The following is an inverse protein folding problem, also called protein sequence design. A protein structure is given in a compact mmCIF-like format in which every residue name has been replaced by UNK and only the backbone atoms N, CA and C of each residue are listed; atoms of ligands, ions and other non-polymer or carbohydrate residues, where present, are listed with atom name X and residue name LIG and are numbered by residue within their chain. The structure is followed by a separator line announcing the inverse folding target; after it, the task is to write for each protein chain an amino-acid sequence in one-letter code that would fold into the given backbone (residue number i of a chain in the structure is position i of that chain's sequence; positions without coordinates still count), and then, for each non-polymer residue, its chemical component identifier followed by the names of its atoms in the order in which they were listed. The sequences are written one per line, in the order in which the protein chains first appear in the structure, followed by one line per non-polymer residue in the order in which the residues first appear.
data_IF_923757476661
#
_entry.id   IF_923757476661
#
_cell.length_a   1.000
_cell.length_b   1.000
_cell.length_c   1.000
_cell.angle_alpha   90.00
_cell.angle_beta   90.00
_cell.angle_gamma   90.00
#
_symmetry.space_group_name_H-M   'P 1'
#
loop_
_entity.id
_entity.type
_entity.pdbx_description
1 polymer ?
#
# COMPACT_ATOMS: atom_id res chain seq x y z
N UNK A 1 -2.70 4.60 -8.22
CA UNK A 1 -3.87 3.57 -7.85
C UNK A 1 -4.89 4.72 -8.44
N UNK A 2 -5.33 6.09 -8.04
CA UNK A 2 -6.18 6.87 -8.48
C UNK A 2 -6.27 6.41 -9.80
N UNK A 3 -5.60 6.36 -10.70
CA UNK A 3 -5.94 6.21 -12.57
C UNK A 3 -6.57 4.65 -13.01
N UNK A 4 -5.79 3.70 -11.45
CA UNK A 4 -6.19 2.43 -12.09
C UNK A 4 -7.94 2.47 -11.48
N UNK A 5 -8.59 2.71 -10.65
CA UNK A 5 -9.72 2.99 -10.54
C UNK A 5 -10.77 3.72 -11.32
N UNK A 6 -10.10 4.92 -11.93
CA UNK A 6 -10.55 5.65 -12.64
C UNK A 6 -11.21 4.92 -13.97
N UNK A 7 -10.08 3.80 -14.69
CA UNK A 7 -10.58 3.13 -15.62
C UNK A 7 -11.73 2.17 -15.59
N UNK A 8 -12.19 2.03 -14.08
CA UNK A 8 -13.95 1.10 -14.30
C UNK A 8 -14.49 1.98 -12.80
N UNK A 9 -14.66 2.75 -12.29
CA UNK A 9 -15.36 3.10 -11.43
C UNK A 9 -15.87 4.69 -11.26
N UNK A 10 -16.93 5.46 -11.13
CA UNK A 10 -17.33 6.49 -11.21
C UNK A 10 -16.09 7.39 -10.28
N UNK A 11 -16.33 8.84 -10.37
CA UNK A 11 -15.73 9.18 -9.70
C UNK A 11 -15.43 9.45 -8.57
N UNK A 12 -16.99 9.22 -7.39
CA UNK A 12 -17.38 9.49 -6.23
C UNK A 12 -16.55 7.92 -5.63
N UNK A 13 -17.03 6.53 -6.71
CA UNK A 13 -16.43 5.48 -5.97
C UNK A 13 -14.89 5.19 -5.82
N UNK A 14 -14.01 5.97 -7.09
CA UNK A 14 -12.82 5.98 -6.87
C UNK A 14 -11.85 6.53 -6.35
N UNK A 15 -12.94 8.12 -5.46
CA UNK A 15 -12.32 8.77 -4.17
C UNK A 15 -12.37 7.92 -2.66
N UNK A 16 -13.22 7.25 -2.83
CA UNK A 16 -13.35 6.11 -1.72
C UNK A 16 -12.61 5.63 -1.65
N UNK A 17 -11.90 4.61 -2.92
CA UNK A 17 -11.24 3.47 -2.82
C UNK A 17 -9.67 3.83 -2.78
N UNK A 18 -9.28 5.33 -3.30
CA UNK A 18 -8.18 5.99 -2.68
C UNK A 18 -7.90 5.86 -1.08
N UNK A 19 -8.87 6.79 -0.11
CA UNK A 19 -8.81 7.20 0.63
C UNK A 19 -8.86 5.73 1.05
N UNK A 20 -9.48 4.96 1.29
CA UNK A 20 -9.68 3.90 1.75
C UNK A 20 -8.29 2.94 2.04
N UNK A 21 -7.44 2.82 0.27
CA UNK A 21 -6.25 2.52 0.61
C UNK A 21 -5.01 2.97 1.18
N UNK A 22 -5.31 4.31 1.27
CA UNK A 22 -4.30 5.55 1.97
C UNK A 22 -3.94 5.16 3.33
N UNK A 23 -5.31 5.07 3.85
CA UNK A 23 -5.69 4.76 5.29
C UNK A 23 -5.12 3.21 5.68
N UNK A 24 -5.43 2.13 4.92
CA UNK A 24 -5.14 0.73 5.38
C UNK A 24 -3.68 0.91 4.72
N UNK A 25 -2.38 1.24 3.87
CA UNK A 25 -1.37 1.60 4.02
C UNK A 25 -0.45 1.89 5.16
N UNK A 26 -1.57 2.91 6.20
CA UNK A 26 -0.87 3.43 7.26
C UNK A 26 -1.13 1.96 8.51
N UNK A 27 -1.97 1.65 8.00
CA UNK A 27 -2.65 0.51 9.43
C UNK A 27 -1.52 -0.82 9.34
N UNK A 28 -1.17 -0.82 7.96
CA UNK A 28 -0.15 -2.16 7.26
C UNK A 28 0.73 -2.68 7.97
N UNK A 29 1.89 -1.62 8.84
CA UNK A 29 2.57 -1.39 9.69
C UNK A 29 2.26 -2.11 10.95
N UNK A 30 1.14 -1.77 11.54
CA UNK A 30 0.66 -2.05 12.89
C UNK A 30 -0.07 -3.47 12.76
N UNK A 31 -0.59 -4.03 11.41
CA UNK A 31 -0.67 -5.38 11.65
C UNK A 31 0.63 -6.30 11.61
N UNK A 32 1.33 -5.85 11.30
CA UNK A 32 2.69 -6.38 11.02
C UNK A 32 3.35 -6.62 12.62
N UNK A 33 3.01 -5.18 13.40
CA UNK A 33 4.02 -5.39 14.92
C UNK A 33 2.67 -6.13 15.30
N UNK A 34 1.68 -6.32 15.45
CA UNK A 34 0.20 -6.96 16.04
C UNK A 34 1.22 -8.67 15.63
N UNK A 35 0.80 -8.83 14.37
CA UNK A 35 1.32 -10.29 14.08
C UNK A 35 2.25 -10.99 15.33
N UNK A 36 3.38 -10.46 15.45
CA UNK A 36 4.84 -10.62 16.29
C UNK A 36 3.90 -11.19 17.78
N UNK A 37 3.25 -10.41 18.14
CA UNK A 37 2.39 -10.62 19.82
C UNK A 37 1.42 -11.40 19.81
N UNK A 38 0.85 -11.87 18.53
CA UNK A 38 -0.08 -13.44 18.89
C UNK A 38 0.48 -14.38 18.54
N UNK A 39 0.25 -15.17 19.78
CA UNK A 39 0.39 -16.56 19.49
C UNK A 39 -0.73 -17.73 18.78
N UNK A 40 -1.33 -17.04 18.49
CA UNK A 40 -2.19 -18.00 17.40
C UNK A 40 -2.02 -18.12 16.44
N UNK A 41 -1.54 -19.30 15.97
CA UNK A 41 -0.99 -19.38 14.25
C UNK A 41 -1.85 -19.07 13.18
N UNK A 42 -3.07 -18.73 12.91
CA UNK A 42 -3.63 -18.57 12.18
C UNK A 42 -4.01 -17.31 12.17
N UNK A 43 -4.45 -16.53 13.08
CA UNK A 43 -4.51 -15.35 13.27
C UNK A 43 -3.17 -14.59 12.96
N UNK A 44 -2.17 -15.10 13.08
CA UNK A 44 -0.53 -14.48 12.62
C UNK A 44 -0.63 -14.85 11.18
N UNK A 45 -0.96 -15.57 10.52
CA UNK A 45 -1.37 -15.78 9.59
C UNK A 45 -2.05 -15.05 8.27
N UNK A 46 -3.00 -14.82 8.84
CA UNK A 46 -4.22 -13.99 8.56
C UNK A 46 -3.74 -12.33 8.28
N UNK A 47 -2.96 -12.13 9.56
CA UNK A 47 -2.42 -10.56 9.90
C UNK A 47 -1.01 -9.99 8.93
N UNK A 48 -0.36 -11.21 8.53
CA UNK A 48 0.83 -11.30 7.73
C UNK A 48 -0.01 -11.36 5.94
N UNK A 49 -0.90 -12.18 5.97
CA UNK A 49 -1.50 -12.01 4.21
C UNK A 49 -2.08 -10.75 4.26
N UNK A 50 -2.88 -9.86 5.12
CA UNK A 50 -3.04 -8.71 5.33
C UNK A 50 -2.05 -8.06 4.64
N UNK A 51 -1.17 -7.55 5.78
CA UNK A 51 0.13 -6.93 5.59
C UNK A 51 0.90 -6.73 4.24
N UNK A 52 1.05 -8.12 3.76
CA UNK A 52 1.62 -8.57 2.13
C UNK A 52 0.45 -7.72 1.18
N UNK A 53 -0.71 -7.72 1.38
CA UNK A 53 -1.73 -7.57 0.18
C UNK A 53 -1.64 -6.18 0.53
N UNK A 54 -1.60 -4.95 1.32
CA UNK A 54 -1.80 -3.98 1.38
C UNK A 54 -0.42 -2.87 1.26
N UNK A 55 -0.47 -1.87 0.40
CA UNK A 55 0.96 -1.24 0.27
C UNK A 55 1.00 -0.27 1.65
N UNK A 56 2.60 -0.61 1.67
CA UNK A 56 3.26 -0.26 3.66
C UNK A 56 3.16 1.18 3.24
N UNK A 57 2.43 2.24 3.55
CA UNK A 57 2.80 3.61 3.16
C UNK A 57 4.02 4.19 4.54
N UNK A 58 4.20 3.63 5.92
CA UNK A 58 4.92 3.63 6.78
C UNK A 58 6.37 3.43 6.33
N UNK A 59 6.52 3.24 5.38
CA UNK A 59 8.06 2.77 4.79
C UNK A 59 8.36 4.01 4.21
N UNK A 60 7.43 5.30 3.55
CA UNK A 60 8.01 6.52 2.86
C UNK A 60 7.41 7.38 4.07
N UNK A 61 7.25 6.74 5.26
CA UNK A 61 6.91 8.17 6.39
C UNK A 61 7.86 8.33 7.24
N UNK A 62 8.78 9.58 6.86
CA UNK A 62 9.95 10.45 7.84
C UNK A 62 9.85 11.24 8.87
N UNK A 63 8.56 11.46 9.49
CA UNK A 63 8.25 12.26 10.08
C UNK A 63 8.95 12.02 11.58
N UNK A 64 9.17 11.25 12.14
CA UNK A 64 9.75 11.19 13.26
C UNK A 64 11.68 11.36 12.95
N UNK A 65 12.21 11.04 12.07
CA UNK A 65 13.51 11.10 11.35
C UNK A 65 13.41 13.06 11.30
N UNK A 66 12.38 13.39 10.94
CA UNK A 66 12.61 15.04 10.71
C UNK A 66 12.02 15.42 11.60
N UNK A 67 10.86 15.53 12.50
CA UNK A 67 10.85 15.94 13.94
C UNK A 67 12.16 15.91 15.13
N UNK A 68 12.76 14.85 14.99
CA UNK A 68 13.90 14.70 16.01
C UNK A 68 15.35 14.82 14.90
N UNK A 69 15.35 15.26 14.64
CA UNK A 69 16.85 15.36 13.37
C UNK A 69 17.45 14.03 13.15
N UNK A 70 17.33 13.05 13.27
CA UNK A 70 17.47 11.61 13.21
C UNK A 70 18.06 11.55 11.29
N UNK A 71 19.26 10.99 11.08
CA UNK A 71 19.36 10.70 9.91
C UNK A 71 18.63 9.23 9.91
N UNK A 72 18.42 9.02 8.43
CA UNK A 72 17.77 8.65 7.77
C UNK A 72 18.37 7.49 7.24
N UNK A 73 18.30 6.16 7.74
CA UNK A 73 18.96 5.04 7.07
C UNK A 73 19.22 4.99 5.42
N UNK A 74 19.90 4.42 4.26
CA UNK A 74 19.69 4.64 3.50
C UNK A 74 19.41 3.96 3.18
N UNK A 75 19.30 2.42 3.69
CA UNK A 75 18.60 1.01 3.46
C UNK A 75 16.43 1.31 3.28
N UNK A 76 16.60 2.28 4.27
CA UNK A 76 15.06 2.70 4.63
C UNK A 76 14.38 3.64 3.03
N UNK A 77 15.23 4.45 2.90
CA UNK A 77 14.80 5.48 1.67
C UNK A 77 14.77 4.38 0.82
N UNK A 78 15.74 3.38 0.17
CA UNK A 78 15.80 2.28 -1.05
C UNK A 78 14.99 1.34 -0.77
N UNK A 79 14.36 1.48 0.55
CA UNK A 79 13.31 0.11 0.48
C UNK A 79 11.71 1.02 0.78
N UNK A 80 11.54 2.16 0.95
CA UNK A 80 10.46 3.03 0.09
C UNK A 80 10.20 3.74 -0.71
N UNK A 81 11.35 3.82 -2.05
CA UNK A 81 11.53 3.99 -3.40
C UNK A 81 11.23 3.11 -3.78
N UNK A 82 11.46 1.70 -3.67
CA UNK A 82 11.38 -0.13 -4.08
C UNK A 82 9.56 -0.27 -3.94
N UNK A 83 9.17 -0.05 -3.02
CA UNK A 83 7.82 -0.05 -2.53
C UNK A 83 6.89 0.99 -3.06
N UNK A 84 7.36 1.69 -3.38
CA UNK A 84 6.24 2.95 -3.91
C UNK A 84 6.35 2.73 -5.39
N UNK A 85 7.65 2.59 -5.88
CA UNK A 85 7.41 1.94 -7.38
C UNK A 85 6.98 0.76 -7.94
N UNK A 86 6.72 -0.52 -6.83
CA UNK A 86 6.23 -1.62 -7.04
C UNK A 86 4.77 -1.75 -7.43
N UNK A 87 4.28 -0.62 -6.13
CA UNK A 87 2.61 -0.25 -6.18
C UNK A 87 2.26 0.18 -7.14
N UNK A 88 2.98 1.41 -7.35
CA UNK A 88 2.66 2.29 -8.73
C UNK A 88 2.46 1.49 -10.46
N UNK A 89 4.09 0.89 -10.41
CA UNK A 89 3.73 -0.20 -11.42
C UNK A 89 2.43 -1.10 -11.72
N UNK A 90 2.68 -1.81 -10.83
CA UNK A 90 1.05 -2.40 -10.15
C UNK A 90 0.05 -2.44 -10.90
N UNK A 91 -0.49 -0.85 -10.25
CA UNK A 91 -1.69 -0.05 -10.35
C UNK A 91 -2.04 0.32 -11.77
N UNK A 92 -0.77 1.05 -12.34
CA UNK A 92 -0.64 0.77 -13.43
C UNK A 92 -1.02 0.25 -14.45
N UNK A 93 -0.46 -1.12 -14.57
CA UNK A 93 -0.60 -2.26 -15.13
C UNK A 93 -1.77 -3.11 -15.17
N UNK A 94 -2.85 -3.21 -14.20
CA UNK A 94 -3.48 -3.49 -13.66
C UNK A 94 -5.02 -2.59 -14.46
N UNK A 95 -4.76 -1.32 -14.28
CA UNK A 95 -5.30 0.18 -14.91
C UNK A 95 -5.24 -0.22 -16.37
N UNK A 96 -4.04 -0.53 -17.31
CA UNK A 96 -3.98 -0.91 -18.56
C UNK A 96 -4.82 -1.71 -18.44
N UNK A 97 -4.46 -3.51 -17.87
CA UNK A 97 -5.71 -4.53 -18.61
C UNK A 97 -7.13 -4.29 -18.31
N UNK A 98 -7.53 -3.74 -17.28
CA UNK A 98 -8.65 -3.71 -16.85
C UNK A 98 -9.40 -2.61 -18.63
N UNK A 99 -8.54 -1.29 -18.57
CA UNK A 99 -8.80 -0.54 -20.01
C UNK A 99 -8.96 -1.93 -21.30
N UNK A 100 -8.17 -2.04 -21.63
CA UNK A 100 -7.52 -3.19 -22.72
C UNK A 100 -9.09 -3.88 -22.70
N UNK A 101 -9.81 -4.62 -22.13
CA UNK A 101 -10.47 -5.83 -21.91
C UNK A 101 -11.87 -5.45 -22.00
N UNK A 102 -12.51 -3.63 -21.60
CA UNK A 102 -13.32 -3.14 -21.79
C UNK A 102 -13.70 -2.81 -23.69
N UNK A 103 -11.89 -2.59 -24.18
CA UNK A 103 -12.17 -2.12 -25.74
C UNK A 103 -12.51 -3.58 -26.61
N UNK A 104 -12.10 -4.87 -26.04
CA UNK A 104 -12.63 -6.18 -26.65
C UNK A 104 -14.20 -6.38 -26.70
N UNK A 105 -15.23 -6.13 -25.89
CA UNK A 105 -16.55 -6.38 -25.58
C UNK A 105 -17.42 -5.51 -26.12
#
# INVERSE_FOLDING_TARGET
MGIMFATFTSPLLNSFFVVFIYFTGHLSRSLYIYSGNVKDIIIKKILLIIYYIFPNLELLNFRVEALYSYSIPSSDIFSGILTFLSWTITAFLAGVLIFENKKLI
#
